data_IF_498445360724
#
_entry.id   IF_498445360724
#
_cell.length_a   1.000
_cell.length_b   1.000
_cell.length_c   1.000
_cell.angle_alpha   90.00
_cell.angle_beta   90.00
_cell.angle_gamma   90.00
#
_symmetry.space_group_name_H-M   'P 1'
#
loop_
_entity.id
_entity.type
_entity.pdbx_description
1 polymer ?
#
# COMPACT_ATOMS: atom_id res chain seq x y z
N UNK A 1 61.13 -40.37 47.03
CA UNK A 1 61.19 -39.06 46.09
C UNK A 1 60.13 -39.23 44.94
N UNK A 2 58.79 -38.78 45.21
CA UNK A 2 57.66 -39.34 44.38
C UNK A 2 57.24 -38.29 43.81
N UNK A 3 56.69 -38.22 42.32
CA UNK A 3 56.40 -37.23 42.10
C UNK A 3 54.66 -37.07 42.56
N UNK A 4 54.40 -35.79 42.47
CA UNK A 4 53.30 -35.39 42.67
C UNK A 4 52.22 -34.76 41.47
N UNK A 5 51.24 -35.00 40.72
CA UNK A 5 49.99 -34.91 39.74
C UNK A 5 49.51 -33.69 39.73
N UNK A 6 49.73 -32.84 39.23
CA UNK A 6 48.99 -31.35 39.89
C UNK A 6 47.95 -31.72 38.81
N UNK A 7 46.41 -31.94 39.11
CA UNK A 7 45.24 -31.72 37.89
C UNK A 7 44.81 -30.53 37.99
N UNK A 8 45.36 -29.55 37.08
CA UNK A 8 44.75 -28.34 36.00
C UNK A 8 42.96 -28.42 36.03
N UNK A 9 42.46 -28.22 36.38
CA UNK A 9 40.72 -27.78 35.76
C UNK A 9 40.55 -26.58 34.64
N UNK A 10 40.48 -27.17 33.38
CA UNK A 10 40.14 -26.40 32.30
C UNK A 10 39.28 -25.69 32.97
N UNK A 11 38.64 -24.69 33.28
CA UNK A 11 37.10 -23.95 33.05
C UNK A 11 37.18 -23.13 31.82
N UNK A 12 36.57 -23.58 31.00
CA UNK A 12 35.95 -23.56 29.65
C UNK A 12 35.02 -22.79 29.70
N UNK A 13 35.35 -21.23 29.80
CA UNK A 13 33.85 -20.42 29.84
C UNK A 13 33.66 -20.26 28.41
N UNK A 14 32.12 -20.55 28.24
CA UNK A 14 31.37 -20.96 27.06
C UNK A 14 31.48 -19.75 26.74
N UNK A 15 31.50 -19.07 25.85
CA UNK A 15 31.24 -17.74 24.91
C UNK A 15 30.09 -17.85 24.29
N UNK A 16 29.08 -16.95 24.51
CA UNK A 16 27.43 -17.22 24.15
C UNK A 16 27.33 -17.05 22.95
N UNK A 17 26.79 -17.82 22.03
CA UNK A 17 26.86 -18.41 20.67
C UNK A 17 26.81 -16.99 19.93
N UNK A 18 27.32 -16.89 18.64
CA UNK A 18 26.97 -15.48 17.98
C UNK A 18 25.77 -15.48 17.49
N UNK A 19 25.12 -16.43 17.20
CA UNK A 19 23.54 -16.38 17.29
C UNK A 19 22.71 -15.67 18.23
N UNK A 20 23.09 -15.54 19.63
CA UNK A 20 22.30 -15.11 20.66
C UNK A 20 22.34 -13.45 20.87
N UNK A 21 23.66 -13.24 20.33
CA UNK A 21 24.10 -11.69 20.01
C UNK A 21 23.27 -11.01 19.10
N UNK A 22 22.84 -11.97 17.92
CA UNK A 22 22.46 -11.34 16.87
C UNK A 22 20.75 -11.40 17.04
N UNK A 23 20.26 -11.97 18.24
CA UNK A 23 18.64 -12.05 18.49
C UNK A 23 17.99 -10.79 19.45
N UNK A 24 19.31 -10.69 20.15
CA UNK A 24 19.00 -9.43 21.33
C UNK A 24 19.15 -7.88 20.36
N UNK A 25 19.73 -7.89 19.20
CA UNK A 25 19.99 -6.57 18.46
C UNK A 25 18.84 -6.08 17.49
N UNK A 26 17.85 -6.74 17.59
CA UNK A 26 16.72 -7.26 15.96
C UNK A 26 15.36 -6.34 16.96
N UNK A 27 15.37 -6.71 18.44
CA UNK A 27 13.87 -6.60 18.88
C UNK A 27 13.65 -4.90 19.30
N UNK A 28 14.62 -3.87 19.53
CA UNK A 28 14.58 -2.79 19.88
C UNK A 28 13.82 -1.68 18.47
N UNK A 29 14.78 -2.48 17.34
CA UNK A 29 14.44 -1.52 16.06
C UNK A 29 12.82 -2.08 15.68
N UNK A 30 12.70 -3.42 15.73
CA UNK A 30 11.45 -3.74 15.15
C UNK A 30 9.85 -3.06 15.72
N UNK A 31 10.59 -3.07 17.33
CA UNK A 31 9.39 -2.37 18.17
C UNK A 31 9.38 -0.77 18.40
N UNK A 32 10.43 0.02 17.70
CA UNK A 32 10.48 1.39 16.89
C UNK A 32 9.75 1.51 16.48
N UNK A 33 9.58 0.97 14.75
CA UNK A 33 8.98 0.97 13.61
C UNK A 33 7.83 1.28 14.08
N UNK A 34 6.77 0.34 14.55
CA UNK A 34 5.14 0.45 14.21
C UNK A 34 4.60 1.62 15.28
N UNK A 35 5.73 1.71 15.96
CA UNK A 35 5.56 3.43 16.74
C UNK A 35 5.07 4.65 15.37
N UNK A 36 5.84 5.07 14.83
CA UNK A 36 5.98 5.98 13.72
C UNK A 36 4.99 5.65 13.22
N UNK A 37 4.74 4.62 12.61
CA UNK A 37 3.40 4.24 11.62
C UNK A 37 2.12 4.38 11.83
N UNK A 38 1.86 4.24 13.47
CA UNK A 38 0.51 4.36 14.20
C UNK A 38 0.32 5.92 14.73
N UNK A 39 1.69 7.03 14.65
CA UNK A 39 2.02 8.36 14.44
C UNK A 39 1.06 8.77 13.36
N UNK A 40 1.57 8.63 11.93
CA UNK A 40 1.21 8.91 11.14
C UNK A 40 -0.19 8.60 10.67
N UNK A 41 -0.62 7.35 11.12
CA UNK A 41 -2.14 6.95 10.65
C UNK A 41 -3.14 7.47 11.63
N UNK A 42 -2.78 7.49 12.92
CA UNK A 42 -3.16 8.76 13.58
C UNK A 42 -3.45 10.09 13.22
N UNK A 43 -2.28 10.91 12.97
CA UNK A 43 -2.22 12.32 11.84
C UNK A 43 -3.32 11.99 10.78
N UNK A 44 -3.21 11.27 10.25
CA UNK A 44 -4.07 10.91 8.79
C UNK A 44 -5.77 10.72 9.49
N UNK A 45 -5.57 9.83 10.53
CA UNK A 45 -7.21 9.74 11.10
C UNK A 45 -7.84 11.63 11.62
N UNK A 46 -6.82 11.82 12.35
CA UNK A 46 -7.40 13.29 12.33
C UNK A 46 -7.39 14.24 11.83
N UNK A 47 -6.56 14.82 10.94
CA UNK A 47 -6.94 15.19 9.55
C UNK A 47 -8.34 14.62 8.63
N UNK A 48 -8.44 13.57 8.77
CA UNK A 48 -10.00 13.48 8.03
C UNK A 48 -10.92 14.05 8.91
N UNK A 49 -10.65 13.95 10.42
CA UNK A 49 -11.65 14.64 11.37
C UNK A 49 -11.84 15.59 11.48
N UNK A 50 -10.70 16.75 11.20
CA UNK A 50 -10.21 18.25 11.32
C UNK A 50 -11.02 18.90 9.59
N UNK A 51 -10.69 18.30 8.64
CA UNK A 51 -11.33 18.26 7.28
C UNK A 51 -12.63 17.46 6.80
N UNK A 52 -13.36 18.93 5.82
CA UNK A 52 -14.30 18.09 5.04
C UNK A 52 -13.65 18.30 3.21
N UNK A 53 -13.74 17.68 2.71
CA UNK A 53 -14.21 17.55 1.21
C UNK A 53 -14.49 18.66 0.60
N UNK A 54 -14.15 19.93 -0.66
CA UNK A 54 -15.24 20.60 -0.93
C UNK A 54 -15.78 20.09 -2.24
N UNK A 55 -14.83 19.21 -2.59
CA UNK A 55 -15.09 18.29 -4.02
C UNK A 55 -15.49 16.57 -3.78
N UNK A 56 -16.34 16.50 -4.65
CA UNK A 56 -16.57 15.08 -4.28
C UNK A 56 -16.53 14.09 -5.88
N UNK A 57 -15.73 14.57 -6.44
CA UNK A 57 -14.95 14.28 -7.52
C UNK A 57 -16.30 13.32 -8.19
N UNK A 58 -15.90 12.23 -9.10
CA UNK A 58 -17.01 11.20 -9.19
C UNK A 58 -17.58 10.49 -8.57
N UNK A 59 -17.46 10.87 -7.45
CA UNK A 59 -18.30 9.93 -5.87
C UNK A 59 -20.05 9.73 -7.06
N UNK A 60 -20.18 10.66 -6.91
CA UNK A 60 -21.67 11.02 -7.06
C UNK A 60 -22.06 9.99 -8.64
N UNK A 61 -21.63 9.92 -9.64
CA UNK A 61 -21.50 9.32 -10.80
C UNK A 61 -21.34 7.91 -10.39
N UNK A 62 -20.21 7.42 -9.59
CA UNK A 62 -20.10 6.17 -9.17
C UNK A 62 -21.22 5.34 -8.62
N UNK A 63 -21.89 6.30 -7.43
CA UNK A 63 -23.18 6.43 -6.82
C UNK A 63 -24.33 6.09 -7.16
N UNK A 64 -24.49 6.71 -8.13
CA UNK A 64 -25.55 6.92 -9.21
C UNK A 64 -25.40 5.67 -10.00
N UNK A 65 -24.45 5.09 -11.08
CA UNK A 65 -24.41 3.99 -11.71
C UNK A 65 -24.29 2.98 -11.22
N UNK A 66 -24.01 2.52 -9.09
CA UNK A 66 -24.63 1.78 -8.94
C UNK A 66 -25.81 1.55 -8.46
N UNK A 67 -26.13 2.18 -8.22
CA UNK A 67 -27.97 2.10 -7.56
C UNK A 67 -28.40 1.88 -9.14
N UNK A 68 -27.92 2.31 -10.44
CA UNK A 68 -28.95 2.00 -11.77
C UNK A 68 -28.49 0.72 -11.61
N UNK A 69 -27.67 -0.04 -11.74
CA UNK A 69 -27.11 -1.47 -11.77
C UNK A 69 -27.61 -1.70 -11.23
N UNK A 70 -27.95 -2.13 -9.78
CA UNK A 70 -29.03 -2.94 -8.64
C UNK A 70 -29.65 -2.83 -8.86
N UNK A 71 -30.74 -2.12 -9.33
CA UNK A 71 -32.04 -1.99 -10.33
C UNK A 71 -32.36 -2.32 -11.69
N UNK A 72 -31.06 -3.50 -12.41
CA UNK A 72 -31.19 -4.03 -12.98
C UNK A 72 -31.37 -2.51 -14.56
N UNK A 73 -31.18 -1.18 -14.10
CA UNK A 73 -31.36 -0.52 -15.60
C UNK A 73 -30.31 -0.28 -16.56
N UNK A 74 -29.95 0.47 -17.42
CA UNK A 74 -28.89 0.58 -17.55
C UNK A 74 -28.07 1.05 -17.26
N UNK A 75 -26.39 0.33 -16.51
CA UNK A 75 -25.85 0.96 -16.18
C UNK A 75 -24.57 0.18 -16.00
N UNK A 76 -23.43 0.56 -16.59
CA UNK A 76 -21.99 -0.32 -16.65
C UNK A 76 -21.33 -0.08 -15.48
N UNK A 77 -21.12 -1.46 -14.42
CA UNK A 77 -19.93 -1.38 -13.49
C UNK A 77 -18.62 -1.56 -13.97
N UNK A 78 -18.69 -1.81 -15.42
CA UNK A 78 -17.50 -2.00 -16.36
C UNK A 78 -17.24 -0.85 -17.11
N UNK A 79 -16.32 0.06 -16.91
CA UNK A 79 -15.45 1.01 -17.49
C UNK A 79 -14.49 1.22 -17.83
N UNK A 80 -13.55 1.33 -18.70
CA UNK A 80 -12.20 1.87 -19.21
C UNK A 80 -10.88 2.36 -17.89
N UNK A 81 -12.11 3.23 -17.77
CA UNK A 81 -10.63 4.12 -16.70
C UNK A 81 -11.08 3.86 -15.22
N UNK A 82 -11.77 3.20 -15.05
CA UNK A 82 -11.74 2.19 -13.58
C UNK A 82 -12.05 0.91 -13.64
N UNK A 83 -11.33 0.19 -13.88
CA UNK A 83 -11.73 -1.46 -14.30
C UNK A 83 -12.16 -2.33 -13.19
N UNK A 84 -11.49 -2.14 -11.97
CA UNK A 84 -11.50 -2.92 -10.89
C UNK A 84 -12.72 -1.83 -9.46
N UNK A 85 -12.63 -0.29 -9.81
CA UNK A 85 -12.96 0.09 -8.71
C UNK A 85 -14.65 0.01 -8.44
N UNK A 86 -15.40 0.49 -9.53
CA UNK A 86 -16.80 -0.13 -9.67
C UNK A 86 -17.11 -0.85 -9.26
N UNK A 87 -16.83 -2.34 -10.10
CA UNK A 87 -17.06 -3.59 -9.36
C UNK A 87 -16.80 -4.01 -8.29
N UNK A 88 -15.65 -3.44 -7.49
CA UNK A 88 -15.20 -3.96 -6.10
C UNK A 88 -16.31 -3.34 -5.68
N UNK A 89 -16.64 -1.61 -5.88
CA UNK A 89 -17.95 -1.24 -5.20
C UNK A 89 -18.84 -2.04 -4.85
N UNK A 90 -19.61 -2.56 -6.26
CA UNK A 90 -20.42 -3.53 -6.74
C UNK A 90 -20.85 -4.15 -5.63
N UNK A 91 -19.50 -5.28 -5.19
CA UNK A 91 -19.35 -6.49 -4.74
C UNK A 91 -19.46 -6.22 -3.12
N UNK A 92 -18.71 -5.19 -2.58
CA UNK A 92 -19.18 -4.88 -1.64
C UNK A 92 -20.39 -4.03 -0.81
N UNK A 93 -21.36 -3.46 -1.77
CA UNK A 93 -22.50 -3.13 -1.76
C UNK A 93 -23.29 -4.29 -1.62
N UNK A 94 -23.22 -5.32 -2.39
CA UNK A 94 -23.95 -6.27 -2.24
C UNK A 94 -24.02 -7.42 -1.19
N UNK A 95 -22.95 -7.25 -0.81
CA UNK A 95 -22.65 -7.78 1.00
C UNK A 95 -23.84 -7.35 2.29
N UNK A 96 -23.86 -5.80 1.94
CA UNK A 96 -24.62 -5.26 2.66
C UNK A 96 -26.52 -4.98 2.61
N UNK A 97 -26.63 -5.14 1.35
CA UNK A 97 -27.88 -5.43 0.72
C UNK A 97 -28.24 -6.42 0.29
N UNK A 98 -28.34 -7.59 0.84
CA UNK A 98 -29.14 -8.45 0.34
C UNK A 98 -30.23 -8.62 -0.78
N UNK A 99 -31.38 -7.79 -0.92
CA UNK A 99 -32.41 -7.70 -1.67
C UNK A 99 -32.75 -5.82 -1.62
N UNK A 100 -31.48 -5.28 -2.63
CA UNK A 100 -31.55 -3.58 -2.62
C UNK A 100 -33.09 -3.62 -3.30
N UNK A 101 -33.96 -4.46 -4.17
CA UNK A 101 -35.50 -4.09 -4.15
C UNK A 101 -36.59 -3.69 -3.28
N UNK A 102 -36.21 -4.08 -1.94
CA UNK A 102 -36.90 -3.37 -0.37
C UNK A 102 -36.57 -1.79 -0.41
N UNK A 103 -35.34 -1.30 -0.89
CA UNK A 103 -34.61 -0.17 -0.04
C UNK A 103 -34.95 1.09 -1.41
N UNK A 104 -35.11 2.35 -1.10
CA UNK A 104 -35.52 3.57 -1.83
C UNK A 104 -33.89 4.01 -2.66
N UNK A 105 -34.08 4.53 -3.86
CA UNK A 105 -32.94 4.69 -4.60
C UNK A 105 -32.14 5.72 -3.35
N UNK A 106 -32.76 7.05 -2.72
CA UNK A 106 -31.86 7.29 -1.97
C UNK A 106 -31.17 7.06 -1.15
N UNK A 107 -31.75 5.96 -0.18
CA UNK A 107 -30.98 5.12 0.50
C UNK A 107 -29.93 4.29 -0.13
N UNK A 108 -30.12 3.86 -1.37
CA UNK A 108 -28.84 2.73 -1.60
C UNK A 108 -27.83 4.01 -2.05
N UNK A 109 -28.01 5.38 -2.55
CA UNK A 109 -27.32 6.21 -3.63
C UNK A 109 -26.59 6.30 -1.86
N UNK A 110 -27.30 7.07 -1.12
CA UNK A 110 -26.23 7.05 0.24
C UNK A 110 -25.16 6.10 1.01
N UNK A 111 -25.66 5.18 0.68
CA UNK A 111 -25.10 3.71 1.04
C UNK A 111 -24.01 3.37 0.23
N UNK A 112 -24.07 3.33 -1.26
CA UNK A 112 -23.03 3.67 -2.50
C UNK A 112 -22.36 4.70 -2.27
N UNK A 113 -22.16 5.94 -2.07
CA UNK A 113 -21.42 6.95 -1.72
C UNK A 113 -20.46 6.96 -0.43
N UNK A 114 -21.44 5.76 0.62
CA UNK A 114 -20.79 5.89 2.05
C UNK A 114 -19.65 4.52 1.55
N UNK A 115 -19.84 3.26 1.00
CA UNK A 115 -19.03 2.30 0.89
C UNK A 115 -17.88 3.04 -0.08
N UNK A 116 -17.91 3.83 -0.81
CA UNK A 116 -16.70 3.76 -1.74
C UNK A 116 -15.98 4.93 -1.32
N UNK A 117 -16.73 5.95 -0.20
CA UNK A 117 -15.85 6.92 0.38
C UNK A 117 -14.81 6.11 1.77
N UNK A 118 -15.54 5.28 2.29
CA UNK A 118 -15.00 4.26 3.31
C UNK A 118 -13.82 3.52 2.16
N UNK A 119 -14.23 2.79 1.11
CA UNK A 119 -12.67 2.18 0.21
C UNK A 119 -11.84 3.23 0.34
N UNK A 120 -12.27 4.66 0.09
CA UNK A 120 -11.15 5.51 -0.35
C UNK A 120 -10.14 5.88 0.93
N UNK A 121 -10.97 5.90 1.56
CA UNK A 121 -10.28 5.85 3.04
C UNK A 121 -9.26 4.84 3.74
N UNK A 122 -9.83 3.53 3.24
CA UNK A 122 -9.22 2.76 4.16
C UNK A 122 -7.69 2.79 2.81
N UNK A 123 -7.89 3.04 1.42
CA UNK A 123 -6.72 3.12 0.19
C UNK A 123 -5.72 4.38 0.81
N UNK A 124 -6.78 5.35 1.24
CA UNK A 124 -5.62 6.27 2.40
C UNK A 124 -4.99 5.91 3.35
N UNK A 125 -5.26 5.44 4.11
CA UNK A 125 -4.67 4.71 5.23
C UNK A 125 -3.32 3.56 5.11
N UNK A 126 -3.80 3.03 3.75
CA UNK A 126 -2.82 1.56 3.53
C UNK A 126 -1.81 2.50 2.38
N UNK A 127 -2.10 4.12 1.82
CA UNK A 127 -1.45 5.00 1.11
C UNK A 127 -0.35 5.31 1.99
N UNK A 128 -0.13 5.89 3.27
CA UNK A 128 -0.15 6.33 4.08
C UNK A 128 1.06 5.87 4.72
N UNK A 129 0.43 4.37 5.47
CA UNK A 129 1.58 3.65 5.49
C UNK A 129 2.76 2.90 4.97
N UNK A 130 2.03 2.27 3.44
CA UNK A 130 3.32 2.11 2.39
C UNK A 130 4.22 3.14 2.37
N UNK A 131 3.69 4.43 1.92
CA UNK A 131 4.65 5.93 1.85
C UNK A 131 5.73 5.77 3.07
N UNK A 132 5.33 6.01 3.94
CA UNK A 132 5.94 5.92 5.45
C UNK A 132 7.41 4.21 5.17
N UNK A 133 6.49 3.57 4.96
CA UNK A 133 7.37 2.27 4.85
C UNK A 133 8.58 1.97 3.67
N UNK A 134 8.10 3.06 3.01
CA UNK A 134 8.85 3.11 1.54
C UNK A 134 10.22 4.28 1.81
N UNK A 135 9.76 5.14 2.54
CA UNK A 135 10.71 6.58 2.52
C UNK A 135 11.69 5.49 3.90
N UNK A 136 11.45 4.56 4.81
CA UNK A 136 12.41 3.98 5.41
C UNK A 136 13.06 2.99 4.83
N UNK A 137 12.63 2.40 3.92
CA UNK A 137 13.41 1.36 3.20
C UNK A 137 14.53 2.45 2.30
N UNK A 138 14.01 3.22 1.65
CA UNK A 138 14.97 4.29 0.86
C UNK A 138 16.21 4.85 2.10
N UNK A 139 15.73 4.68 2.97
CA UNK A 139 16.84 5.25 3.82
C UNK A 139 16.76 6.69 4.57
N UNK A 140 15.72 6.85 4.74
CA UNK A 140 15.02 8.37 5.27
C UNK A 140 15.08 8.31 6.87
N UNK A 141 15.43 9.34 7.27
CA UNK A 141 15.64 9.34 8.81
C UNK A 141 14.14 9.51 9.58
N UNK A 142 14.21 8.22 10.82
CA UNK A 142 12.68 7.95 11.14
C UNK A 142 11.71 9.41 11.24
N UNK A 143 12.06 10.59 12.16
CA UNK A 143 11.22 11.53 12.14
C UNK A 143 11.19 12.18 10.83
N UNK A 144 11.89 12.39 9.89
CA UNK A 144 11.67 13.11 8.90
C UNK A 144 10.70 11.88 7.58
N UNK A 145 11.01 10.86 7.76
CA UNK A 145 9.38 9.78 7.32
C UNK A 145 8.58 10.16 7.60
N UNK A 146 8.41 10.91 8.65
CA UNK A 146 6.79 10.80 9.65
C UNK A 146 6.88 11.90 9.12
N UNK A 147 7.34 13.20 9.24
CA UNK A 147 7.01 14.51 9.22
C UNK A 147 6.61 14.33 7.34
N UNK A 148 6.99 14.29 6.64
CA UNK A 148 7.16 13.57 5.20
C UNK A 148 6.04 13.12 4.71
N UNK A 149 5.49 11.93 6.03
CA UNK A 149 4.36 11.31 5.89
C UNK A 149 2.93 12.29 5.67
N UNK A 150 2.83 12.67 7.31
CA UNK A 150 1.98 13.54 7.28
C UNK A 150 1.83 14.87 6.18
N UNK A 151 2.93 15.44 6.25
CA UNK A 151 2.81 16.56 5.15
C UNK A 151 2.06 15.91 3.86
N UNK A 152 2.30 14.83 3.29
CA UNK A 152 1.51 13.98 1.88
C UNK A 152 0.60 13.70 2.30
N UNK A 153 -0.03 13.16 3.90
CA UNK A 153 -1.39 12.96 4.06
C UNK A 153 -2.05 14.28 3.78
N UNK A 154 -1.24 15.44 4.56
CA UNK A 154 -2.03 16.57 4.50
C UNK A 154 -1.98 17.49 3.05
N UNK A 155 -1.48 16.73 2.17
CA UNK A 155 -1.52 17.70 0.81
C UNK A 155 -2.98 17.39 0.18
N UNK A 156 -3.89 18.72 -0.16
CA UNK A 156 -5.35 18.98 -0.55
C UNK A 156 -5.35 18.07 -1.65
N UNK A 157 -4.57 17.63 -2.43
CA UNK A 157 -5.10 16.51 -3.36
C UNK A 157 -4.84 15.31 -3.14
N UNK A 158 -4.24 14.84 -2.07
CA UNK A 158 -4.64 13.22 -1.02
C UNK A 158 -5.73 13.45 -0.55
N UNK A 159 -5.47 14.65 0.45
CA UNK A 159 -6.80 14.24 2.04
C UNK A 159 -8.08 14.53 1.07
N UNK A 160 -8.24 15.67 -0.06
CA UNK A 160 -9.76 15.61 -0.59
C UNK A 160 -10.04 14.54 -1.40
N UNK A 161 -8.90 13.93 -1.64
CA UNK A 161 -9.68 12.81 -2.90
C UNK A 161 -9.81 11.59 -1.80
N UNK A 162 -9.07 11.42 -0.76
CA UNK A 162 -9.03 10.19 0.45
C UNK A 162 -10.33 10.20 1.21
N UNK A 163 -11.11 11.85 1.14
CA UNK A 163 -12.51 11.39 2.21
C UNK A 163 -13.55 11.48 0.90
N UNK A 164 -13.27 11.40 -0.39
CA UNK A 164 -13.96 11.28 -1.38
C UNK A 164 -14.45 9.78 -1.63
N UNK A 165 -15.68 9.00 -2.71
CA UNK A 165 -15.62 7.71 -2.91
C UNK A 165 -15.04 7.77 -4.71
N UNK A 166 -13.45 8.09 -4.68
CA UNK A 166 -12.74 7.71 -5.92
C UNK A 166 -11.71 6.40 -5.89
N UNK A 167 -11.30 6.19 -6.92
CA UNK A 167 -10.33 5.05 -7.04
C UNK A 167 -9.16 5.84 -7.15
N UNK A 168 -8.94 6.62 -6.78
CA UNK A 168 -7.31 7.82 -7.27
C UNK A 168 -6.34 7.24 -6.16
N UNK A 169 -6.92 7.38 -4.78
CA UNK A 169 -6.28 7.05 -3.62
C UNK A 169 -5.84 5.60 -3.59
N UNK A 170 -6.91 5.06 -3.53
CA UNK A 170 -6.27 3.62 -3.49
C UNK A 170 -5.86 3.00 -4.58
N UNK A 171 -5.36 3.55 -5.86
CA UNK A 171 -4.30 3.32 -6.86
C UNK A 171 -3.40 3.84 -6.59
N UNK A 172 -3.64 5.35 -6.01
CA UNK A 172 -1.92 5.32 -5.38
C UNK A 172 -1.41 4.30 -4.55
N UNK A 173 -2.23 4.02 -3.06
CA UNK A 173 -1.76 2.96 -2.43
C UNK A 173 -1.36 2.01 -2.92
N UNK A 174 -1.54 1.28 -4.96
CA UNK A 174 -1.05 0.20 -4.55
C UNK A 174 0.64 0.45 -5.54
N UNK A 175 0.37 1.58 -5.82
CA UNK A 175 2.05 1.88 -6.64
C UNK A 175 2.74 2.41 -5.66
N UNK A 176 2.21 2.66 -4.53
CA UNK A 176 3.00 2.89 -3.32
C UNK A 176 3.97 1.55 -2.38
N UNK A 177 3.17 0.64 -2.88
CA UNK A 177 2.92 -0.65 -2.45
C UNK A 177 3.92 -1.34 -3.49
N UNK A 178 3.99 -1.19 -4.87
CA UNK A 178 5.14 -1.53 -5.68
C UNK A 178 6.37 -0.99 -5.49
N UNK A 179 6.71 0.44 -5.23
CA UNK A 179 7.71 1.60 -5.11
C UNK A 179 7.97 0.52 -4.15
N UNK A 180 7.78 0.34 -2.74
CA UNK A 180 8.20 -0.37 -1.01
C UNK A 180 8.37 -1.36 -1.68
N UNK A 181 8.16 -2.79 -2.52
CA UNK A 181 8.85 -3.96 -3.23
C UNK A 181 9.99 -3.26 -3.90
N UNK A 182 9.91 -2.57 -4.57
CA UNK A 182 11.17 -2.26 -4.98
C UNK A 182 12.84 -1.92 -4.41
N UNK A 183 12.13 -1.11 -3.15
CA UNK A 183 13.15 -0.43 -2.99
C UNK A 183 14.02 -1.74 -1.79
N UNK A 184 13.16 -2.64 -1.82
CA UNK A 184 14.28 -4.02 -1.14
C UNK A 184 15.39 -3.72 -0.59
N UNK A 185 16.16 -4.49 -0.10
CA UNK A 185 17.32 -5.04 -0.36
C UNK A 185 17.71 -5.99 -0.77
N UNK A 186 18.99 -6.61 -1.94
CA UNK A 186 19.47 -7.29 -2.69
C UNK A 186 19.30 -8.36 -1.93
N UNK A 187 19.61 -8.92 -0.85
CA UNK A 187 19.29 -10.28 -0.25
C UNK A 187 17.72 -10.46 -0.48
N UNK A 188 16.88 -10.01 -0.42
CA UNK A 188 15.86 -10.53 -0.96
C UNK A 188 15.76 -11.26 -2.24
N UNK A 189 14.49 -12.34 -1.80
CA UNK A 189 14.11 -12.95 -3.27
C UNK A 189 13.42 -11.85 -4.17
N UNK A 190 14.19 -11.95 -5.23
CA UNK A 190 13.67 -11.25 -6.51
C UNK A 190 12.77 -11.68 -7.03
N UNK A 191 11.94 -13.35 -6.51
CA UNK A 191 10.72 -13.35 -7.11
C UNK A 191 9.55 -12.87 -6.35
N UNK A 192 10.01 -12.56 -5.27
CA UNK A 192 8.80 -12.04 -4.50
C UNK A 192 8.64 -10.76 -4.61
N UNK A 193 9.66 -9.86 -4.86
CA UNK A 193 9.96 -8.49 -5.26
C UNK A 193 9.37 -8.37 -6.78
N UNK A 194 9.26 -8.97 -8.00
CA UNK A 194 8.61 -8.89 -9.13
C UNK A 194 7.35 -9.15 -8.67
N UNK A 195 7.09 -10.28 -8.02
CA UNK A 195 5.48 -10.42 -7.82
C UNK A 195 4.69 -9.58 -7.20
N UNK A 196 5.39 -8.81 -5.86
CA UNK A 196 4.53 -8.00 -5.37
C UNK A 196 4.63 -6.40 -5.83
N UNK A 197 5.59 -6.34 -6.98
CA UNK A 197 5.37 -5.13 -7.51
C UNK A 197 4.63 -4.88 -8.82
N UNK A 198 4.94 -6.13 -9.57
CA UNK A 198 4.05 -6.02 -10.95
C UNK A 198 2.98 -6.47 -10.20
N UNK A 199 2.14 -6.69 -9.36
CA UNK A 199 0.60 -6.58 -8.92
C UNK A 199 0.77 -5.23 -8.37
N UNK A 200 1.00 -4.91 -7.88
CA UNK A 200 1.26 -3.25 -7.02
C UNK A 200 0.85 -2.85 -8.37
N UNK A 201 1.33 -2.24 -9.21
CA UNK A 201 1.53 -1.84 -10.74
C UNK A 201 0.34 -1.99 -11.26
N UNK A 202 -0.22 -3.45 -11.54
CA UNK A 202 -1.25 -3.96 -12.26
C UNK A 202 -2.62 -3.42 -11.42
N UNK A 203 -2.58 -3.27 -10.16
CA UNK A 203 -3.80 -2.99 -8.83
C UNK A 203 -3.81 -1.42 -9.00
N UNK A 204 -2.88 -0.53 -9.60
CA UNK A 204 -3.02 0.71 -9.22
C UNK A 204 -3.55 0.97 -11.20
N UNK A 205 -3.33 0.32 -12.02
CA UNK A 205 -3.38 0.78 -13.35
C UNK A 205 -4.94 0.29 -13.10
N UNK A 206 -5.40 -1.08 -12.51
CA UNK A 206 -6.99 -0.89 -12.83
C UNK A 206 -7.76 -0.36 -11.64
N UNK A 207 -7.12 0.30 -10.71
CA UNK A 207 -8.16 1.56 -10.08
C UNK A 207 -8.12 2.72 -10.87
N UNK A 208 -7.05 3.10 -11.47
CA UNK A 208 -7.20 4.10 -12.94
C UNK A 208 -6.13 4.63 -13.60
N UNK A 209 -6.76 3.54 -14.60
CA UNK A 209 -5.97 3.71 -16.21
C UNK A 209 -4.56 5.19 -16.47
N UNK A 210 -4.79 5.98 -15.77
CA UNK A 210 -3.75 7.04 -16.15
C UNK A 210 -2.44 6.74 -15.19
N UNK A 211 -2.67 5.51 -14.17
CA UNK A 211 -1.51 5.16 -13.75
C UNK A 211 -0.60 4.59 -14.19
N UNK A 212 -0.64 4.28 -15.27
CA UNK A 212 -0.15 3.42 -16.73
C UNK A 212 1.45 3.91 -16.90
N UNK A 213 1.22 5.45 -16.81
CA UNK A 213 2.39 6.59 -17.25
C UNK A 213 3.43 6.24 -15.91
N UNK A 214 2.96 5.54 -14.86
CA UNK A 214 3.09 5.79 -13.64
C UNK A 214 4.35 4.35 -13.57
N UNK A 215 3.80 3.71 -14.68
CA UNK A 215 4.95 2.12 -14.06
C UNK A 215 5.89 2.16 -14.45
N UNK A 216 6.91 2.62 -15.80
CA UNK A 216 8.08 2.64 -16.18
C UNK A 216 9.03 3.55 -15.09
N UNK A 217 8.36 4.99 -14.82
CA UNK A 217 9.09 5.42 -13.93
C UNK A 217 9.35 5.10 -12.63
N UNK A 218 8.35 4.24 -11.78
CA UNK A 218 7.82 3.86 -10.55
C UNK A 218 9.22 2.53 -10.71
N UNK A 219 9.09 2.01 -11.99
CA UNK A 219 10.38 0.54 -11.77
C UNK A 219 11.70 1.38 -12.14
N UNK A 220 11.80 2.11 -12.85
CA UNK A 220 12.99 3.11 -13.24
C UNK A 220 13.64 3.92 -11.58
N UNK A 221 12.99 3.92 -10.73
CA UNK A 221 13.22 4.74 -9.27
C UNK A 221 13.76 3.81 -8.30
N UNK A 222 13.73 2.27 -8.45
CA UNK A 222 14.66 1.28 -8.32
C UNK A 222 16.17 1.17 -8.54
N UNK A 223 16.49 2.03 -9.69
CA UNK A 223 17.61 2.00 -10.46
C UNK A 223 18.46 3.14 -9.55
N UNK A 224 17.51 4.45 -10.31
CA UNK A 224 17.63 5.94 -9.47
C UNK A 224 18.19 6.03 -8.40
N UNK A 225 17.40 5.21 -7.18
CA UNK A 225 17.61 5.79 -5.80
C UNK A 225 18.42 4.42 -5.36
N UNK A 226 18.92 3.42 -5.69
CA UNK A 226 19.11 2.23 -5.14
C UNK A 226 20.98 1.83 -5.93
N UNK A 227 21.32 2.44 -6.73
CA UNK A 227 22.50 2.04 -8.00
C UNK A 227 21.64 1.44 -9.44
N UNK A 228 22.53 1.37 -10.16
CA UNK A 228 22.22 0.86 -11.41
C UNK A 228 23.22 -0.46 -11.34
N UNK A 229 22.55 -1.37 -10.78
CA UNK A 229 22.85 -2.83 -11.70
C UNK A 229 22.25 -4.08 -12.11
N UNK A 230 22.86 -4.79 -13.16
CA UNK A 230 22.39 -5.83 -14.09
C UNK A 230 21.39 -6.66 -13.04
N UNK A 231 21.44 -6.67 -12.16
CA UNK A 231 19.71 -7.35 -11.27
C UNK A 231 18.82 -6.06 -10.98
N UNK A 232 19.14 -5.04 -10.52
CA UNK A 232 18.21 -3.95 -10.35
C UNK A 232 17.44 -4.00 -11.79
N UNK A 233 18.10 -4.11 -13.27
CA UNK A 233 17.54 -3.75 -13.97
C UNK A 233 16.39 -4.91 -14.62
N UNK A 234 17.15 -5.88 -14.23
CA UNK A 234 16.01 -7.25 -14.68
C UNK A 234 15.08 -7.22 -13.77
N UNK A 235 14.81 -6.98 -12.66
CA UNK A 235 13.69 -7.11 -11.82
C UNK A 235 12.97 -5.66 -12.20
N UNK A 236 13.67 -4.99 -12.34
CA UNK A 236 12.58 -3.60 -12.70
C UNK A 236 11.85 -4.03 -14.25
N UNK A 237 12.88 -4.20 -15.43
CA UNK A 237 11.82 -4.71 -16.34
C UNK A 237 10.97 -5.65 -16.08
N UNK A 238 11.10 -6.64 -15.19
CA UNK A 238 10.50 -8.00 -15.56
C UNK A 238 8.94 -7.23 -14.75
N UNK A 239 8.78 -6.48 -13.41
CA UNK A 239 7.87 -6.07 -13.46
C UNK A 239 7.51 -5.10 -14.02
N UNK A 240 8.03 -4.61 -15.06
CA UNK A 240 6.74 -3.26 -15.45
C UNK A 240 6.50 -4.58 -16.88
N UNK A 241 6.43 -5.47 -17.31
CA UNK A 241 6.50 -6.27 -18.34
C UNK A 241 5.30 -7.24 -17.61
N UNK A 242 5.40 -7.98 -16.88
CA UNK A 242 4.36 -8.56 -15.50
C UNK A 242 3.48 -7.53 -15.98
N UNK A 243 3.59 -6.42 -14.86
CA UNK A 243 2.46 -5.78 -14.29
C UNK A 243 1.68 -5.42 -16.03
N UNK A 244 2.28 -5.24 -17.16
CA UNK A 244 1.47 -4.66 -18.35
C UNK A 244 0.45 -5.99 -18.55
N UNK A 245 1.31 -7.49 -18.44
CA UNK A 245 0.62 -8.19 -19.23
C UNK A 245 -0.94 -8.57 -18.18
N UNK A 246 -0.51 -8.67 -16.47
CA UNK A 246 -1.67 -8.65 -15.89
C UNK A 246 -3.05 -8.00 -15.93
N UNK A 247 -2.67 -6.54 -16.10
CA UNK A 247 -3.60 -5.51 -16.77
C UNK A 247 -4.14 -5.95 -17.65
N UNK A 248 -3.74 -6.54 -18.96
CA UNK A 248 -4.06 -6.70 -20.04
C UNK A 248 -5.37 -7.90 -19.62
N UNK A 249 -4.82 -8.68 -19.04
CA UNK A 249 -5.80 -10.17 -18.52
C UNK A 249 -7.25 -10.05 -17.52
N UNK A 250 -6.55 -9.02 -16.56
CA UNK A 250 -8.11 -8.37 -15.94
C UNK A 250 -9.37 -7.66 -16.64
#
# INVERSE_FOLDING_TARGET
MTPTESTTTDFRASTPSRASRVAESAAPAARTDWIATAVVLVGYALLLLATRTLDQGDTSVYGDDLVNWLRGRHATVWEFGHPLWRPLAAAVLSLVHADPARVTDGVLFAEAVRVLTWLSVLGGALAVGLFRAWLARVGVPRWTAVATTIAFAAASAFLGYAQTGSSYVPGVAMLLLALWALAGDERQSERRTIAIASIGFALAVLFWIPLVLAVPGGALSAIILRGDTPRRRRIALAACLMSGLLTILA
#
